data_IF_874632000290
#
_entry.id   IF_874632000290
#
_cell.length_a   1.000
_cell.length_b   1.000
_cell.length_c   1.000
_cell.angle_alpha   90.00
_cell.angle_beta   90.00
_cell.angle_gamma   90.00
#
_symmetry.space_group_name_H-M   'P 1'
#
loop_
_entity.id
_entity.type
_entity.pdbx_description
1 polymer ?
#
# COMPACT_ATOMS: atom_id res chain seq x y z
N UNK A 1 -46.17 57.26 60.21
CA UNK A 1 -45.32 58.03 59.60
C UNK A 1 -43.82 57.44 59.26
N UNK A 2 -43.03 58.17 58.04
CA UNK A 2 -42.10 57.68 57.52
C UNK A 2 -41.34 55.96 56.89
N UNK A 3 -41.47 56.10 55.59
CA UNK A 3 -41.23 55.58 54.57
C UNK A 3 -39.55 55.27 54.58
N UNK A 4 -39.54 53.75 54.23
CA UNK A 4 -37.94 53.45 53.54
C UNK A 4 -37.90 53.12 52.23
N UNK A 5 -38.05 52.74 51.21
CA UNK A 5 -37.75 52.58 50.21
C UNK A 5 -36.31 51.63 50.16
N UNK A 6 -36.11 49.94 50.01
CA UNK A 6 -35.07 49.31 48.76
C UNK A 6 -35.83 48.14 48.72
N UNK A 7 -36.66 48.62 47.68
CA UNK A 7 -36.61 47.15 46.05
C UNK A 7 -35.52 47.14 45.92
N UNK A 8 -35.09 45.59 46.44
CA UNK A 8 -34.07 44.71 45.68
C UNK A 8 -34.72 44.64 44.11
N UNK A 9 -34.57 44.85 42.84
CA UNK A 9 -34.91 43.79 41.90
C UNK A 9 -34.54 42.40 41.98
N UNK A 10 -35.44 41.60 42.36
CA UNK A 10 -35.60 40.05 42.21
C UNK A 10 -34.63 39.18 41.16
N UNK A 11 -33.23 39.02 41.40
CA UNK A 11 -32.42 37.92 40.99
C UNK A 11 -33.22 37.52 39.50
N UNK A 12 -32.80 37.67 38.26
CA UNK A 12 -33.25 37.23 37.35
C UNK A 12 -32.36 35.60 37.39
N UNK A 13 -33.25 34.72 36.54
CA UNK A 13 -32.89 33.38 36.96
C UNK A 13 -31.67 33.44 36.15
N UNK A 14 -30.81 32.53 36.99
CA UNK A 14 -29.94 32.09 36.41
C UNK A 14 -29.63 30.39 35.42
N UNK A 15 -30.95 30.13 35.44
CA UNK A 15 -31.67 29.78 34.33
C UNK A 15 -31.20 29.49 33.02
N UNK A 16 -31.85 31.16 33.08
CA UNK A 16 -31.51 31.63 31.11
C UNK A 16 -30.46 31.79 30.81
N UNK A 17 -29.96 32.18 31.48
CA UNK A 17 -28.25 32.74 31.05
C UNK A 17 -27.19 30.73 30.51
N UNK A 18 -27.77 29.74 31.10
CA UNK A 18 -27.09 28.68 30.75
C UNK A 18 -27.79 27.94 29.01
N UNK A 19 -29.14 28.78 29.14
CA UNK A 19 -29.78 28.37 28.08
C UNK A 19 -29.50 28.99 26.75
N UNK A 20 -28.89 30.61 26.90
CA UNK A 20 -28.55 31.03 26.01
C UNK A 20 -27.39 30.68 25.16
N UNK A 21 -26.49 29.75 26.25
CA UNK A 21 -25.04 29.46 25.98
C UNK A 21 -25.26 28.03 25.71
N UNK A 22 -25.69 27.34 25.23
CA UNK A 22 -25.70 26.20 25.36
C UNK A 22 -26.43 26.01 23.28
N UNK A 23 -26.73 26.96 22.84
CA UNK A 23 -27.27 27.24 21.42
C UNK A 23 -25.81 27.83 20.94
N UNK A 24 -24.77 28.45 21.46
CA UNK A 24 -23.58 29.25 21.10
C UNK A 24 -22.50 27.79 20.52
N UNK A 25 -22.58 26.32 21.26
CA UNK A 25 -22.05 25.14 20.94
C UNK A 25 -22.37 24.57 19.93
N UNK A 26 -23.46 25.11 18.86
CA UNK A 26 -23.82 23.97 18.08
C UNK A 26 -24.09 24.21 16.92
N UNK A 27 -23.24 25.33 16.60
CA UNK A 27 -22.63 26.02 15.19
C UNK A 27 -21.00 25.63 15.04
N UNK A 28 -20.39 24.78 16.18
CA UNK A 28 -18.80 24.67 15.39
C UNK A 28 -19.67 23.31 13.97
N UNK A 29 -18.32 24.13 12.93
CA UNK A 29 -18.54 22.90 12.05
C UNK A 29 -18.29 21.59 12.53
N UNK A 30 -18.85 20.24 12.67
CA UNK A 30 -18.86 19.30 13.00
C UNK A 30 -18.00 18.46 11.70
N UNK A 31 -16.77 18.61 12.02
CA UNK A 31 -15.22 18.12 11.00
C UNK A 31 -15.56 16.56 10.86
N UNK A 32 -15.35 15.52 10.48
CA UNK A 32 -15.00 14.74 10.14
C UNK A 32 -13.49 14.10 9.64
N UNK A 33 -12.86 13.49 10.84
CA UNK A 33 -11.62 13.13 10.50
C UNK A 33 -11.77 11.51 10.48
N UNK A 34 -11.15 11.10 9.50
CA UNK A 34 -10.76 9.10 8.63
C UNK A 34 -9.08 9.53 7.99
N UNK A 35 -8.57 8.82 9.14
CA UNK A 35 -7.33 8.33 9.11
C UNK A 35 -7.28 6.75 8.20
N UNK A 36 -6.94 6.69 7.10
CA UNK A 36 -6.28 5.33 6.34
C UNK A 36 -5.12 5.39 5.94
N UNK A 37 -4.38 4.46 6.00
CA UNK A 37 -2.59 4.29 5.66
C UNK A 37 -1.80 6.16 5.32
N UNK A 38 -1.84 6.36 5.78
CA UNK A 38 -0.93 7.57 6.36
C UNK A 38 -1.34 8.98 5.94
N UNK A 39 -2.82 8.83 5.08
CA UNK A 39 -3.33 10.03 4.34
C UNK A 39 -4.36 10.37 5.79
N UNK A 40 -4.86 11.71 6.14
CA UNK A 40 -6.22 12.46 6.90
C UNK A 40 -7.02 12.76 6.17
N UNK A 41 -8.07 12.75 5.69
CA UNK A 41 -8.66 13.13 5.26
C UNK A 41 -10.30 14.24 6.26
N UNK A 42 -10.14 15.49 6.06
CA UNK A 42 -10.48 16.28 6.77
C UNK A 42 -11.93 16.83 5.72
N UNK A 43 -12.98 16.77 6.20
CA UNK A 43 -14.27 17.25 5.60
C UNK A 43 -15.51 17.80 6.73
N UNK A 44 -15.76 19.09 6.46
CA UNK A 44 -17.06 19.62 6.89
C UNK A 44 -18.43 19.12 6.59
N UNK A 45 -18.04 18.48 4.70
CA UNK A 45 -19.29 17.75 4.71
C UNK A 45 -19.57 16.01 4.83
N UNK A 46 -20.64 16.06 5.56
CA UNK A 46 -20.48 14.69 6.63
C UNK A 46 -21.50 13.72 5.08
N UNK A 47 -22.01 14.19 4.02
CA UNK A 47 -22.42 13.58 2.67
C UNK A 47 -21.18 13.39 1.89
N UNK A 48 -20.22 14.28 1.84
CA UNK A 48 -19.11 14.03 1.36
C UNK A 48 -17.98 13.11 1.68
N UNK A 49 -17.93 13.22 3.46
CA UNK A 49 -17.54 11.79 3.65
C UNK A 49 -18.06 10.52 4.10
N UNK A 50 -19.49 10.28 3.83
CA UNK A 50 -20.02 9.48 3.70
C UNK A 50 -20.01 8.73 1.97
N UNK A 51 -19.81 9.60 1.06
CA UNK A 51 -19.61 9.37 -0.17
C UNK A 51 -18.23 8.76 -0.34
N UNK A 52 -17.23 9.55 -0.01
CA UNK A 52 -15.52 9.24 -0.19
C UNK A 52 -15.63 7.69 0.81
N UNK A 53 -16.01 7.34 1.90
CA UNK A 53 -16.33 6.13 2.82
C UNK A 53 -16.74 5.37 1.41
N UNK A 54 -17.78 5.37 1.07
CA UNK A 54 -18.57 4.45 0.07
C UNK A 54 -17.79 4.42 -1.03
N UNK A 55 -17.25 5.39 -1.66
CA UNK A 55 -16.02 5.15 -2.70
C UNK A 55 -15.20 4.74 -2.13
N UNK A 56 -14.19 4.54 -1.70
CA UNK A 56 -13.44 4.23 -0.94
C UNK A 56 -13.45 2.13 -0.20
N UNK A 57 -14.93 2.01 0.20
CA UNK A 57 -15.37 0.97 0.14
C UNK A 57 -15.17 -0.10 -0.80
N UNK A 58 -16.07 0.50 -2.04
CA UNK A 58 -15.51 0.30 -3.47
C UNK A 58 -14.17 -0.01 -4.09
N UNK A 59 -13.26 0.97 -3.85
CA UNK A 59 -11.94 0.57 -4.48
C UNK A 59 -11.06 -0.17 -3.37
N UNK A 60 -11.91 -0.07 -2.30
CA UNK A 60 -11.18 -1.19 -1.49
C UNK A 60 -11.46 -2.90 -1.53
N UNK A 61 -12.64 -2.71 -1.69
CA UNK A 61 -13.26 -4.26 -2.37
C UNK A 61 -12.52 -4.51 -4.04
N UNK A 62 -11.94 -3.53 -4.62
CA UNK A 62 -11.79 -4.09 -6.08
C UNK A 62 -9.70 -4.46 -6.12
N UNK A 63 -9.46 -3.50 -4.93
CA UNK A 63 -8.08 -3.84 -4.31
C UNK A 63 -8.20 -5.75 -4.91
N UNK A 64 -6.74 -5.95 -5.14
CA UNK A 64 -6.45 -7.51 -5.33
C UNK A 64 -5.52 -7.10 -3.89
N UNK A 65 -5.11 -7.10 -2.49
CA UNK A 65 -4.50 -6.74 -1.83
C UNK A 65 -2.89 -7.68 -2.09
N UNK A 66 -1.84 -7.16 -2.09
CA UNK A 66 -0.41 -7.63 -1.88
C UNK A 66 -0.66 -8.80 -0.67
N UNK A 67 0.37 -9.63 -1.42
CA UNK A 67 0.10 -11.12 -0.82
C UNK A 67 0.18 -11.24 0.67
N UNK A 68 0.97 -9.79 1.48
CA UNK A 68 1.22 -9.38 2.71
C UNK A 68 0.49 -9.30 3.60
N UNK A 69 -0.50 -8.24 3.44
CA UNK A 69 -1.89 -7.82 3.70
C UNK A 69 -2.98 -8.92 3.72
N UNK A 70 -3.30 -9.75 2.67
CA UNK A 70 -4.16 -11.21 2.93
C UNK A 70 -3.25 -11.69 4.42
N UNK A 71 -2.25 -11.53 4.06
CA UNK A 71 -1.30 -12.70 5.12
C UNK A 71 -1.53 -12.56 6.66
N UNK A 72 -1.14 -11.27 6.34
CA UNK A 72 -1.79 -9.98 7.54
C UNK A 72 -3.07 -9.97 8.49
N UNK A 73 -4.11 -10.26 7.54
CA UNK A 73 -4.96 -9.68 7.84
C UNK A 73 -5.54 -11.46 8.41
N UNK A 74 -5.32 -12.43 7.68
CA UNK A 74 -5.68 -13.85 7.89
C UNK A 74 -5.36 -14.27 9.49
N UNK A 75 -3.94 -13.65 9.91
CA UNK A 75 -3.00 -13.88 11.16
C UNK A 75 -3.97 -12.87 11.63
N UNK A 76 -4.54 -11.96 11.95
CA UNK A 76 -5.42 -11.23 12.92
C UNK A 76 -6.87 -11.96 13.47
N UNK A 77 -7.57 -12.31 11.97
CA UNK A 77 -8.63 -12.95 12.22
C UNK A 77 -8.70 -14.35 13.15
N UNK A 78 -7.05 -15.02 13.20
CA UNK A 78 -6.75 -16.32 13.87
C UNK A 78 -6.47 -15.82 15.13
N UNK A 79 -5.97 -14.81 15.69
CA UNK A 79 -5.51 -14.35 16.91
C UNK A 79 -6.85 -13.83 17.67
N UNK A 80 -7.66 -13.07 16.96
CA UNK A 80 -9.05 -12.94 17.21
C UNK A 80 -9.43 -13.96 17.84
N UNK A 81 -9.46 -15.25 17.41
CA UNK A 81 -9.98 -16.90 17.58
C UNK A 81 -9.40 -16.98 18.89
N UNK A 82 -7.93 -16.05 19.32
CA UNK A 82 -7.36 -16.89 20.51
C UNK A 82 -6.10 -17.96 20.15
N UNK A 83 -5.96 -18.27 18.58
CA UNK A 83 -4.57 -18.50 18.13
C UNK A 83 -3.76 -18.02 19.04
N UNK A 84 -2.87 -18.73 19.38
CA UNK A 84 -1.73 -18.33 19.34
C UNK A 84 -0.95 -17.42 17.65
N UNK A 85 0.09 -16.38 18.32
CA UNK A 85 0.44 -15.73 16.84
C UNK A 85 1.41 -16.83 15.84
N UNK A 86 1.86 -17.90 16.99
CA UNK A 86 3.17 -18.57 15.82
C UNK A 86 2.07 -19.33 14.90
N UNK A 87 1.21 -20.16 15.91
CA UNK A 87 0.41 -20.97 15.31
C UNK A 87 -0.39 -20.10 14.17
N UNK A 88 -1.03 -19.41 14.51
CA UNK A 88 -1.74 -18.20 13.49
C UNK A 88 -0.83 -18.09 12.21
N UNK A 89 0.56 -17.85 12.18
CA UNK A 89 1.25 -16.92 11.27
C UNK A 89 1.51 -18.86 10.56
N UNK A 90 1.76 -19.90 11.37
CA UNK A 90 1.82 -21.27 10.63
C UNK A 90 0.54 -21.49 10.01
N UNK A 91 -0.53 -21.64 9.88
CA UNK A 91 -1.20 -21.68 9.47
C UNK A 91 -1.57 -20.43 8.09
N UNK A 92 -1.66 -19.93 8.16
CA UNK A 92 -1.90 -18.72 7.35
C UNK A 92 -1.03 -18.67 6.20
N UNK A 93 0.36 -19.18 6.21
CA UNK A 93 1.55 -19.76 5.28
C UNK A 93 1.46 -21.03 5.15
N UNK A 94 0.88 -22.12 5.72
CA UNK A 94 -0.03 -23.17 5.04
C UNK A 94 -0.75 -23.08 4.10
N UNK A 95 -2.08 -22.09 4.76
CA UNK A 95 -3.53 -21.75 3.54
C UNK A 95 -2.99 -21.13 2.43
N UNK A 96 -1.67 -20.05 2.51
CA UNK A 96 -1.19 -19.68 1.62
C UNK A 96 -0.58 -20.39 -0.06
N UNK A 97 0.32 -21.24 1.15
CA UNK A 97 0.96 -22.19 -0.34
C UNK A 97 -0.32 -22.96 -0.74
N UNK A 98 -0.98 -23.76 0.18
CA UNK A 98 -2.22 -24.84 -0.57
C UNK A 98 -3.07 -23.64 -1.62
N UNK A 99 -3.66 -22.56 -1.48
CA UNK A 99 -3.98 -21.84 -2.36
C UNK A 99 -3.26 -21.57 -3.67
N UNK A 100 -2.15 -21.33 -3.42
CA UNK A 100 -0.58 -21.31 -4.45
C UNK A 100 -0.94 -22.60 -5.43
N UNK A 101 -0.70 -23.52 -4.70
CA UNK A 101 -0.28 -24.63 -5.45
C UNK A 101 -2.22 -24.97 -6.24
N UNK A 102 -3.33 -25.05 -5.84
CA UNK A 102 -4.30 -25.20 -6.04
C UNK A 102 -4.47 -24.21 -7.60
N UNK A 103 -3.91 -22.69 -7.86
CA UNK A 103 -3.94 -22.12 -8.94
C UNK A 103 -3.11 -22.60 -9.99
N UNK A 104 -1.67 -22.67 -9.49
CA UNK A 104 -0.58 -23.74 -10.48
C UNK A 104 -1.18 -24.68 -11.14
N UNK A 105 -2.06 -25.51 -10.34
CA UNK A 105 -2.52 -26.86 -11.13
C UNK A 105 -3.60 -26.91 -11.72
N UNK A 106 -4.75 -25.52 -11.11
CA UNK A 106 -6.08 -25.35 -12.66
C UNK A 106 -5.29 -24.81 -13.52
N UNK A 107 -4.32 -23.54 -13.58
CA UNK A 107 -3.38 -23.10 -14.93
C UNK A 107 -2.64 -24.38 -15.55
N UNK A 108 -1.95 -24.82 -15.08
CA UNK A 108 -1.44 -25.88 -16.17
C UNK A 108 -2.38 -26.94 -16.71
N UNK A 109 -3.48 -27.00 -16.03
CA UNK A 109 -4.77 -27.61 -16.74
C UNK A 109 -5.42 -26.98 -17.95
N UNK A 110 -6.10 -25.68 -17.68
CA UNK A 110 -6.11 -24.77 -18.49
C UNK A 110 -5.13 -24.54 -19.61
N UNK A 111 -3.88 -24.29 -19.32
CA UNK A 111 -2.71 -24.65 -20.61
C UNK A 111 -3.12 -25.87 -21.09
N UNK A 112 -3.23 -26.94 -21.08
CA UNK A 112 -3.51 -28.24 -21.41
C UNK A 112 -4.44 -28.03 -22.45
N UNK A 113 -5.73 -27.66 -21.89
CA UNK A 113 -7.08 -27.29 -22.58
C UNK A 113 -7.24 -26.72 -23.94
N UNK A 114 -6.36 -25.29 -23.53
CA UNK A 114 -5.60 -24.22 -24.48
C UNK A 114 -5.03 -24.69 -25.75
N UNK A 115 -3.63 -25.30 -25.50
CA UNK A 115 -3.00 -26.38 -26.50
C UNK A 115 -3.86 -27.59 -27.24
N UNK A 116 -4.78 -28.01 -26.64
CA UNK A 116 -5.81 -29.18 -27.48
C UNK A 116 -6.53 -28.25 -28.56
N UNK A 117 -6.89 -27.02 -27.86
CA UNK A 117 -8.00 -26.05 -28.69
C UNK A 117 -7.51 -25.38 -29.83
N UNK A 118 -6.22 -25.46 -29.92
CA UNK A 118 -5.54 -24.37 -30.78
C UNK A 118 -5.58 -22.82 -30.15
N UNK A 119 -5.85 -22.78 -29.13
CA UNK A 119 -5.99 -21.14 -28.60
C UNK A 119 -5.38 -20.77 -27.90
N UNK A 120 -4.92 -19.47 -27.43
CA UNK A 120 -4.01 -18.38 -26.99
C UNK A 120 -3.83 -19.26 -25.64
N UNK A 121 -3.41 -18.85 -25.36
CA UNK A 121 -2.89 -19.69 -23.70
C UNK A 121 -3.25 -18.54 -22.73
N UNK A 122 -4.09 -19.38 -21.45
CA UNK A 122 -4.54 -17.88 -20.51
C UNK A 122 -3.29 -17.16 -19.76
N UNK A 123 -3.98 -16.71 -19.17
CA UNK A 123 -2.71 -15.49 -18.68
C UNK A 123 -1.88 -16.20 -17.09
N UNK A 124 -0.85 -16.26 -16.87
CA UNK A 124 -0.65 -16.75 -15.89
C UNK A 124 -0.89 -16.26 -14.39
N UNK A 125 -1.43 -17.11 -13.44
CA UNK A 125 -2.18 -16.31 -12.18
C UNK A 125 -0.61 -15.62 -11.34
N UNK A 126 0.22 -16.11 -11.43
CA UNK A 126 1.39 -15.44 -10.71
C UNK A 126 2.71 -15.59 -11.36
N UNK A 127 2.29 -14.05 -12.50
CA UNK A 127 3.33 -13.35 -13.16
C UNK A 127 4.57 -13.56 -12.82
N UNK A 128 6.18 -14.09 -12.29
CA UNK A 128 7.40 -13.59 -12.23
C UNK A 128 7.60 -12.13 -12.29
N UNK A 129 8.33 -11.59 -11.23
CA UNK A 129 8.82 -10.30 -11.19
C UNK A 129 9.98 -10.06 -12.53
N UNK A 130 10.82 -11.03 -12.21
CA UNK A 130 11.66 -11.01 -13.47
C UNK A 130 11.16 -11.04 -14.64
N UNK A 131 10.05 -12.08 -15.22
CA UNK A 131 9.50 -11.94 -16.47
C UNK A 131 8.66 -10.69 -16.73
N UNK A 132 8.17 -10.09 -15.64
CA UNK A 132 7.41 -8.80 -16.21
C UNK A 132 8.62 -7.73 -16.34
N UNK A 133 9.81 -7.59 -15.70
CA UNK A 133 10.70 -6.82 -16.08
C UNK A 133 11.81 -7.59 -17.17
N UNK A 134 11.41 -8.56 -17.32
CA UNK A 134 12.18 -9.25 -19.06
C UNK A 134 11.19 -8.72 -20.08
N UNK A 135 10.19 -8.48 -20.14
CA UNK A 135 9.28 -8.33 -20.87
C UNK A 135 9.07 -6.96 -21.20
N UNK A 136 8.90 -6.53 -20.39
CA UNK A 136 9.37 -4.59 -20.66
C UNK A 136 10.74 -4.27 -21.03
N UNK A 137 12.10 -4.94 -20.94
CA UNK A 137 13.43 -4.64 -21.74
C UNK A 137 13.20 -5.63 -22.94
N UNK A 138 12.25 -6.50 -23.38
CA UNK A 138 13.08 -7.19 -24.46
C UNK A 138 12.74 -6.19 -25.64
N UNK A 139 11.99 -5.26 -25.42
CA UNK A 139 12.37 -3.71 -26.36
C UNK A 139 13.43 -3.36 -26.49
N UNK A 140 14.28 -3.31 -25.28
CA UNK A 140 15.78 -2.65 -25.50
C UNK A 140 17.00 -3.67 -25.75
N UNK A 141 16.63 -5.19 -25.90
CA UNK A 141 17.45 -6.52 -26.07
C UNK A 141 18.35 -6.19 -27.18
N UNK A 142 17.85 -5.85 -28.65
CA UNK A 142 18.10 -5.75 -29.84
C UNK A 142 19.60 -4.67 -29.77
N UNK A 143 19.41 -3.19 -29.80
CA UNK A 143 19.74 -1.87 -29.16
C UNK A 143 20.79 -2.10 -28.09
N UNK A 144 20.74 -2.97 -26.93
CA UNK A 144 22.03 -3.67 -26.41
C UNK A 144 23.25 -4.26 -27.20
N UNK A 145 22.92 -4.64 -28.13
CA UNK A 145 24.05 -5.17 -28.80
C UNK A 145 24.18 -4.79 -30.47
N UNK A 146 23.48 -4.13 -30.66
CA UNK A 146 23.56 -3.42 -32.62
C UNK A 146 23.35 -1.73 -32.45
N UNK A 147 23.08 -0.97 -31.33
CA UNK A 147 23.21 -0.11 -31.20
C UNK A 147 24.64 1.12 -31.24
N UNK A 148 24.92 1.24 -32.42
CA UNK A 148 26.71 2.27 -32.36
C UNK A 148 26.99 2.75 -31.43
N UNK A 149 25.70 3.89 -30.57
CA UNK A 149 26.37 4.08 -29.50
C UNK A 149 26.49 3.56 -28.17
N UNK A 150 25.53 2.57 -28.33
CA UNK A 150 25.78 1.76 -27.23
C UNK A 150 26.92 0.87 -26.90
N UNK A 151 27.46 0.17 -27.95
CA UNK A 151 28.68 -0.15 -28.53
C UNK A 151 30.33 0.40 -28.16
N UNK A 152 29.62 1.44 -28.19
CA UNK A 152 30.91 3.06 -28.13
C UNK A 152 31.18 3.37 -26.41
N UNK A 153 29.70 3.19 -26.03
CA UNK A 153 30.04 3.05 -24.34
C UNK A 153 30.61 2.49 -24.13
N UNK A 154 30.53 0.49 -24.28
CA UNK A 154 30.62 -0.62 -23.72
C UNK A 154 32.36 -0.79 -24.11
N UNK A 155 32.63 0.34 -25.43
CA UNK A 155 33.98 -0.18 -25.50
C UNK A 155 35.00 0.73 -24.92
N UNK A 156 34.68 1.96 -24.82
CA UNK A 156 34.81 3.05 -23.59
C UNK A 156 35.18 2.36 -21.43
N UNK A 157 34.06 1.93 -21.75
CA UNK A 157 33.71 1.21 -20.21
C UNK A 157 35.08 0.41 -20.31
N UNK A 158 35.31 -0.64 -21.02
CA UNK A 158 36.46 -1.91 -21.24
C UNK A 158 37.76 -1.42 -21.02
N UNK A 159 38.33 0.00 -21.57
CA UNK A 159 39.42 0.88 -22.00
C UNK A 159 39.19 1.26 -20.24
N UNK A 160 38.41 1.83 -19.91
CA UNK A 160 38.24 2.37 -18.05
C UNK A 160 38.52 1.80 -17.39
N UNK A 161 38.49 0.56 -17.62
CA UNK A 161 38.24 -1.28 -16.91
C UNK A 161 39.75 -1.58 -17.04
N UNK A 162 40.30 -1.85 -18.32
CA UNK A 162 42.01 -2.28 -18.46
C UNK A 162 42.59 -1.23 -18.07
N UNK A 163 42.25 0.20 -17.63
CA UNK A 163 42.90 1.59 -17.63
C UNK A 163 43.29 1.47 -15.48
N UNK A 164 42.08 1.22 -14.99
CA UNK A 164 41.81 0.93 -13.77
C UNK A 164 42.84 -0.36 -13.60
N UNK A 165 42.66 -1.84 -14.17
CA UNK A 165 43.09 -2.06 -13.70
C UNK A 165 45.02 -2.95 -13.89
N UNK A 166 45.40 -1.61 -15.02
CA UNK A 166 46.81 -1.62 -15.06
C UNK A 166 47.64 -0.89 -13.92
N UNK A 167 46.41 0.24 -13.47
CA UNK A 167 46.95 1.18 -12.21
C UNK A 167 47.09 0.39 -11.21
N UNK A 168 46.15 -0.79 -10.91
CA UNK A 168 46.06 -1.71 -9.63
C UNK A 168 47.15 -2.37 -9.46
N UNK A 169 47.46 -2.64 -10.78
CA UNK A 169 48.85 -3.87 -11.46
C UNK A 169 50.17 -2.95 -11.16
N UNK A 170 50.15 -1.63 -11.16
CA UNK A 170 51.23 -0.54 -10.73
C UNK A 170 51.51 0.06 -9.72
N UNK A 171 50.56 0.32 -9.21
CA UNK A 171 50.27 0.28 -7.48
C UNK A 171 50.94 -0.52 -6.45
N UNK A 172 51.47 -2.07 -6.64
CA UNK A 172 51.52 -3.36 -5.97
C UNK A 172 52.82 -3.60 -6.05
N UNK A 173 53.37 -2.46 -5.72
CA UNK A 173 54.83 -2.91 -4.79
C UNK A 173 54.79 -4.13 -4.08
N UNK A 174 55.37 -5.06 -4.79
CA UNK A 174 55.74 -6.67 -3.45
C UNK A 174 56.63 -5.87 -2.36
N UNK A 175 56.06 -5.74 -1.32
CA UNK A 175 56.94 -5.04 -0.24
C UNK A 175 56.99 -6.57 0.22
N UNK A 176 58.85 -7.27 0.18
CA UNK A 176 58.97 -8.81 0.84
C UNK A 176 58.98 -7.83 2.30
N UNK A 177 58.56 -8.57 3.16
CA UNK A 177 59.25 -8.77 4.42
C UNK A 177 59.59 -10.18 4.82
#
# INVERSE_FOLDING_TARGET
>A
MASSDYLEPGLKDTHDLFSDMGNVISDQPKMAIVYIDDIVLISSDMHEMENLKQLMAKEISAFNPPPARVFGCRVLELKEQGVSEEEAMAVADMEYRAEKKAKKMAYARLKQIAHLQGKRLPPNPYPSAIKEIQAEERKYVRDRFFNPKILKIVEKMKEEKAAAMQDRMRGGGWQSF
#
